data_IF_372954212276
#
_entry.id   IF_372954212276
#
_cell.length_a   1.000
_cell.length_b   1.000
_cell.length_c   1.000
_cell.angle_alpha   90.00
_cell.angle_beta   90.00
_cell.angle_gamma   90.00
#
_symmetry.space_group_name_H-M   'P 1'
#
loop_
_entity.id
_entity.type
_entity.pdbx_description
1 polymer ?
#
# COMPACT_ATOMS: atom_id res chain seq x y z
N UNK A 1 16.52 8.29 22.43
CA UNK A 1 18.03 7.72 22.43
C UNK A 1 18.23 6.57 21.60
N UNK A 2 19.23 6.61 20.53
CA UNK A 2 19.71 5.45 19.82
C UNK A 2 19.73 4.33 20.79
N UNK A 3 19.36 3.03 20.36
CA UNK A 3 19.16 1.73 21.05
C UNK A 3 20.32 1.06 20.15
N UNK A 4 21.40 0.80 20.05
CA UNK A 4 21.95 0.19 18.94
C UNK A 4 22.15 -1.45 19.62
N UNK A 5 21.56 -2.77 19.25
CA UNK A 5 21.42 -3.78 19.69
C UNK A 5 22.46 -4.43 18.91
N UNK A 6 23.66 -4.92 19.17
CA UNK A 6 24.99 -6.15 19.12
C UNK A 6 24.35 -7.01 18.63
N UNK A 7 23.94 -7.62 17.49
CA UNK A 7 24.29 -9.19 17.45
C UNK A 7 26.19 -9.98 17.30
N UNK A 8 26.58 -10.93 17.70
CA UNK A 8 27.98 -11.24 17.63
C UNK A 8 27.92 -11.82 15.96
N UNK A 9 28.87 -10.69 15.50
CA UNK A 9 29.45 -10.62 14.44
C UNK A 9 28.98 -10.10 13.25
N UNK A 10 29.48 -8.98 13.19
CA UNK A 10 29.66 -8.12 11.86
C UNK A 10 28.13 -7.51 11.30
N UNK A 11 27.38 -6.72 12.30
CA UNK A 11 26.66 -5.12 11.76
C UNK A 11 25.71 -4.13 12.80
N UNK A 12 25.96 -3.32 13.12
CA UNK A 12 25.84 -2.69 14.12
C UNK A 12 24.11 -2.68 14.00
N UNK A 13 23.18 -3.03 14.09
CA UNK A 13 21.56 -2.60 13.90
C UNK A 13 21.39 -1.63 14.37
N UNK A 14 21.10 -0.42 13.44
CA UNK A 14 20.34 0.61 14.27
C UNK A 14 19.13 1.02 14.24
N UNK A 15 18.91 1.22 15.59
CA UNK A 15 17.20 1.52 15.32
C UNK A 15 16.68 2.99 15.69
N UNK A 16 15.99 2.76 14.63
CA UNK A 16 15.22 4.62 14.61
C UNK A 16 13.74 4.13 14.71
N UNK A 17 13.50 2.96 15.57
CA UNK A 17 12.04 2.87 15.99
C UNK A 17 11.43 3.77 16.67
N UNK A 18 9.69 3.96 16.16
CA UNK A 18 9.29 4.87 17.11
C UNK A 18 9.88 6.38 17.16
N UNK A 19 10.68 6.86 16.70
CA UNK A 19 11.18 8.09 15.91
C UNK A 19 10.54 8.79 15.41
N UNK A 20 10.77 10.30 15.74
CA UNK A 20 10.20 11.42 14.86
C UNK A 20 11.82 12.07 14.42
N UNK A 21 12.21 11.42 12.82
CA UNK A 21 13.73 12.43 12.20
C UNK A 21 12.99 14.05 11.40
N UNK A 22 13.55 14.71 11.18
CA UNK A 22 13.31 15.93 10.33
C UNK A 22 14.67 16.02 8.98
N UNK A 23 14.56 16.44 8.41
CA UNK A 23 15.89 16.99 7.57
C UNK A 23 17.17 15.84 8.07
N UNK A 24 16.68 14.39 8.04
CA UNK A 24 18.32 14.21 8.37
C UNK A 24 18.56 13.47 7.33
N UNK A 25 20.23 13.43 6.88
CA UNK A 25 20.86 12.86 5.82
C UNK A 25 21.38 11.32 6.50
N UNK A 26 21.12 10.86 5.16
CA UNK A 26 21.44 9.39 5.68
C UNK A 26 22.86 8.71 4.22
N UNK A 27 23.21 9.75 3.48
CA UNK A 27 23.02 9.61 2.02
C UNK A 27 24.22 8.71 2.16
N UNK A 28 24.50 7.58 1.23
CA UNK A 28 25.52 6.37 1.08
C UNK A 28 25.28 5.83 2.23
N UNK A 29 25.05 5.36 3.22
CA UNK A 29 25.06 5.17 4.43
C UNK A 29 24.99 3.27 4.32
N UNK A 30 25.70 2.67 4.88
CA UNK A 30 25.15 0.89 4.86
C UNK A 30 23.96 1.05 6.58
N UNK A 31 23.05 1.23 5.86
CA UNK A 31 21.92 1.01 6.94
C UNK A 31 20.82 -0.23 6.32
N UNK A 32 21.65 -0.97 6.38
CA UNK A 32 21.11 -2.75 6.26
C UNK A 32 20.64 -3.46 7.45
N UNK A 33 19.83 -4.15 7.37
CA UNK A 33 18.94 -4.08 8.70
C UNK A 33 18.54 -3.56 9.68
N UNK A 34 18.80 -2.49 9.01
CA UNK A 34 18.10 -1.15 10.29
C UNK A 34 16.36 -1.09 10.67
N UNK A 35 16.31 -0.47 11.52
CA UNK A 35 15.10 -0.67 11.45
C UNK A 35 14.15 1.14 12.13
N UNK A 36 13.41 1.29 11.16
CA UNK A 36 12.83 2.63 11.01
C UNK A 36 11.37 2.32 11.45
N UNK A 37 10.65 1.11 11.91
CA UNK A 37 9.41 0.90 11.88
C UNK A 37 8.90 1.46 12.65
N UNK A 38 7.29 2.52 12.45
CA UNK A 38 6.49 3.49 13.77
C UNK A 38 7.25 4.55 13.13
N UNK A 39 8.02 4.99 12.32
CA UNK A 39 8.85 6.07 12.80
C UNK A 39 7.92 7.23 11.68
N UNK A 40 8.28 8.51 12.25
CA UNK A 40 7.88 9.46 11.04
C UNK A 40 8.89 10.25 10.46
N UNK A 41 9.49 10.17 9.44
CA UNK A 41 10.41 10.88 8.75
C UNK A 41 10.00 11.82 7.60
N UNK A 42 10.38 13.18 7.82
CA UNK A 42 10.40 14.21 6.74
C UNK A 42 11.61 15.00 6.64
N UNK A 43 11.66 14.95 5.10
CA UNK A 43 12.74 15.48 4.34
C UNK A 43 13.97 14.52 4.98
N UNK A 44 14.05 12.97 5.05
CA UNK A 44 14.94 12.75 5.64
C UNK A 44 15.51 12.31 3.97
N UNK A 45 16.98 12.52 3.94
CA UNK A 45 17.76 11.89 2.96
C UNK A 45 18.42 10.24 2.94
N UNK A 46 17.58 9.31 1.81
CA UNK A 46 18.30 7.92 2.34
C UNK A 46 18.70 7.45 0.37
N UNK A 47 19.22 8.69 -0.28
CA UNK A 47 19.71 8.56 -1.22
C UNK A 47 21.02 7.85 -1.32
N UNK A 48 21.46 6.73 -2.26
CA UNK A 48 22.68 5.88 -2.68
C UNK A 48 22.68 5.15 -1.35
N UNK A 49 21.96 4.79 -0.04
CA UNK A 49 22.41 3.93 1.02
C UNK A 49 21.96 2.01 0.62
N UNK A 50 22.57 1.54 1.68
CA UNK A 50 22.46 0.04 1.39
C UNK A 50 21.46 0.20 2.69
N UNK A 51 19.84 -0.28 1.98
CA UNK A 51 19.00 -0.25 2.84
C UNK A 51 18.35 -1.75 2.76
N UNK A 52 19.20 -3.18 2.49
CA UNK A 52 19.18 -4.33 2.13
C UNK A 52 18.70 -4.79 3.87
N UNK A 53 17.61 -5.45 4.04
CA UNK A 53 16.95 -5.92 4.68
C UNK A 53 16.44 -4.94 5.92
N UNK A 54 16.15 -3.49 5.68
CA UNK A 54 15.89 -2.67 6.42
C UNK A 54 14.35 -2.89 6.79
N UNK A 55 13.82 -2.22 7.65
CA UNK A 55 12.58 -2.24 8.10
C UNK A 55 11.82 -0.80 8.15
N UNK A 56 10.87 -0.46 7.31
CA UNK A 56 9.95 0.38 6.93
C UNK A 56 8.69 0.70 7.69
N UNK A 57 8.05 -1.19 8.42
CA UNK A 57 6.95 -1.09 7.96
C UNK A 57 5.84 -0.14 9.13
N UNK A 58 4.93 0.62 9.05
CA UNK A 58 4.44 1.12 9.53
C UNK A 58 4.65 2.80 9.63
N UNK A 59 5.99 2.80 8.79
CA UNK A 59 6.62 4.85 8.79
C UNK A 59 5.57 5.24 8.28
N UNK A 60 5.54 6.45 8.77
CA UNK A 60 5.21 7.64 7.87
C UNK A 60 6.25 8.87 7.42
N UNK A 61 6.66 8.49 6.12
CA UNK A 61 7.82 9.15 4.77
C UNK A 61 7.11 10.43 4.31
N UNK A 62 7.42 11.50 4.51
CA UNK A 62 7.29 12.46 3.91
C UNK A 62 8.23 13.38 3.05
N UNK A 63 8.17 13.53 1.74
CA UNK A 63 9.26 14.23 1.41
C UNK A 63 10.59 13.65 1.52
N UNK A 64 10.81 12.19 1.52
CA UNK A 64 12.02 11.89 1.90
C UNK A 64 12.93 11.15 0.37
N UNK A 65 13.69 11.17 0.05
CA UNK A 65 14.55 10.88 -0.65
C UNK A 65 15.02 9.58 -0.62
N UNK A 66 14.98 8.50 -1.84
CA UNK A 66 15.46 6.92 -1.65
C UNK A 66 16.23 7.19 -3.42
N UNK A 67 16.41 7.96 -3.88
CA UNK A 67 17.64 8.06 -5.10
C UNK A 67 18.61 6.87 -5.16
N UNK A 68 18.58 5.88 -6.03
CA UNK A 68 19.77 4.90 -6.35
C UNK A 68 19.69 4.16 -4.77
N UNK A 69 18.84 4.18 -4.34
CA UNK A 69 19.60 2.66 -2.69
C UNK A 69 18.71 1.86 -2.86
N UNK A 70 19.76 1.00 -2.48
CA UNK A 70 18.96 -0.81 -2.78
C UNK A 70 18.19 -0.94 -1.41
N UNK A 71 16.99 -1.60 -1.45
CA UNK A 71 15.77 -1.58 -1.13
C UNK A 71 16.28 -3.39 -1.43
N UNK A 72 16.80 -3.91 -1.85
CA UNK A 72 16.69 -6.08 -1.24
C UNK A 72 16.14 -6.28 -0.13
N UNK A 73 15.20 -7.10 -0.40
CA UNK A 73 14.39 -7.43 0.94
C UNK A 73 13.79 -6.18 2.37
N UNK A 74 13.66 -4.57 1.68
CA UNK A 74 13.56 -4.00 2.34
C UNK A 74 11.66 -4.02 2.93
N UNK A 75 11.08 -3.91 4.03
CA UNK A 75 10.01 -4.11 4.54
C UNK A 75 9.30 -2.83 4.40
N UNK A 76 8.10 -2.14 3.33
CA UNK A 76 7.47 -0.85 3.72
C UNK A 76 6.41 -1.59 4.09
N UNK A 77 5.64 -2.12 4.76
CA UNK A 77 4.17 -3.09 4.79
C UNK A 77 3.62 -1.35 5.73
N UNK A 78 2.36 -1.02 5.48
CA UNK A 78 2.44 0.07 5.70
C UNK A 78 2.82 1.03 6.24
N UNK A 79 3.86 1.14 5.10
CA UNK A 79 4.45 2.64 5.29
C UNK A 79 3.84 3.79 3.97
N UNK A 80 3.63 4.96 4.77
CA UNK A 80 3.34 5.85 3.81
C UNK A 80 4.16 6.57 2.96
N UNK A 81 4.06 6.62 1.64
CA UNK A 81 5.17 7.26 1.15
C UNK A 81 5.34 9.06 0.11
N UNK A 82 3.55 8.99 0.66
CA UNK A 82 3.31 10.43 -0.01
C UNK A 82 4.63 11.45 -0.22
N UNK A 83 4.77 12.15 -1.67
CA UNK A 83 5.63 12.81 -1.82
C UNK A 83 6.93 12.17 -2.08
N UNK A 84 7.41 11.01 -1.42
CA UNK A 84 8.46 10.58 -1.27
C UNK A 84 9.32 10.59 -2.46
N UNK A 85 10.72 10.64 -3.12
CA UNK A 85 11.44 10.48 -4.67
C UNK A 85 12.09 9.18 -4.10
N UNK A 86 11.74 8.34 -5.03
CA UNK A 86 11.91 6.49 -5.29
C UNK A 86 12.58 6.18 -6.49
N UNK A 87 12.81 7.19 -6.98
CA UNK A 87 14.03 7.16 -8.94
C UNK A 87 15.06 6.28 -8.63
N UNK A 88 15.17 5.31 -9.45
CA UNK A 88 16.17 4.66 -9.75
C UNK A 88 16.58 3.46 -8.52
N UNK A 89 15.29 2.89 -7.79
CA UNK A 89 16.19 2.06 -6.59
C UNK A 89 16.55 0.83 -7.43
N UNK A 90 17.41 0.12 -6.47
CA UNK A 90 17.83 -0.61 -6.59
C UNK A 90 16.93 -2.10 -6.25
N UNK A 91 17.05 -3.41 -6.92
CA UNK A 91 16.17 -5.00 -6.45
C UNK A 91 14.88 -4.51 -5.77
N UNK A 92 14.37 -3.64 -6.49
CA UNK A 92 12.79 -3.16 -5.88
C UNK A 92 11.90 -4.66 -6.23
N UNK A 93 12.62 -5.39 -6.74
CA UNK A 93 11.54 -6.72 -7.46
C UNK A 93 11.86 -7.66 -6.04
N UNK A 94 12.21 -7.66 -4.79
CA UNK A 94 12.49 -7.88 -3.58
C UNK A 94 12.10 -7.57 -2.57
N UNK A 95 11.72 -6.19 -2.53
CA UNK A 95 11.52 -5.43 -1.67
C UNK A 95 10.15 -5.55 -1.44
N UNK A 96 9.63 -6.06 0.06
CA UNK A 96 8.27 -6.03 0.32
C UNK A 96 7.36 -5.35 0.71
N UNK A 97 5.85 -5.44 -0.20
CA UNK A 97 4.91 -4.38 -0.25
C UNK A 97 5.75 -3.12 -1.19
N UNK A 98 6.19 -3.26 -1.59
CA UNK A 98 6.96 -1.31 -2.57
C UNK A 98 6.07 -1.86 -4.26
N UNK A 99 5.53 -3.34 -4.37
CA UNK A 99 4.91 -3.35 -5.67
C UNK A 99 3.91 -3.01 -5.70
N UNK A 100 3.13 -3.04 -6.80
CA UNK A 100 1.40 -2.86 -6.59
C UNK A 100 0.90 -4.61 -6.29
N UNK A 101 0.07 -4.50 -5.48
CA UNK A 101 -0.49 -5.43 -4.90
C UNK A 101 -1.45 -6.42 -6.03
N UNK A 102 -2.46 -4.89 -6.79
CA UNK A 102 -3.30 -5.84 -7.87
C UNK A 102 -2.19 -5.92 -9.18
N UNK A 103 -2.72 -6.80 -10.16
CA UNK A 103 -2.06 -7.07 -11.11
C UNK A 103 -1.72 -5.91 -12.16
N UNK A 104 -0.89 -5.21 -12.81
CA UNK A 104 -0.66 -4.39 -13.81
C UNK A 104 -1.32 -4.58 -15.16
N UNK A 105 -1.72 -6.13 -15.90
CA UNK A 105 -2.46 -6.07 -17.07
C UNK A 105 -3.24 -6.54 -17.10
N UNK A 106 -4.32 -6.70 -17.55
CA UNK A 106 -4.85 -7.39 -17.80
C UNK A 106 -6.80 -7.50 -17.27
N UNK A 107 -7.77 -8.47 -16.92
CA UNK A 107 -8.96 -8.35 -16.05
C UNK A 107 -8.57 -9.40 -15.37
N UNK A 108 -9.02 -8.67 -14.17
CA UNK A 108 -8.72 -9.66 -12.76
C UNK A 108 -10.38 -9.23 -11.96
N UNK A 109 -10.51 -10.65 -10.69
CA UNK A 109 -11.54 -10.64 -9.84
C UNK A 109 -11.39 -10.03 -8.62
N UNK A 110 -12.25 -8.94 -7.97
CA UNK A 110 -11.59 -8.01 -6.91
C UNK A 110 -12.74 -8.15 -5.98
N UNK A 111 -12.73 -7.56 -4.50
CA UNK A 111 -13.42 -7.56 -3.83
C UNK A 111 -13.86 -6.40 -3.25
N UNK A 112 -15.04 -6.00 -2.17
CA UNK A 112 -15.17 -4.86 -1.75
C UNK A 112 -16.56 -4.92 -0.70
N UNK A 113 -15.86 -5.04 0.40
CA UNK A 113 -16.63 -4.68 1.64
C UNK A 113 -17.99 -3.50 1.21
N UNK A 114 -19.22 -3.44 1.46
CA UNK A 114 -19.98 -2.10 1.85
C UNK A 114 -20.98 -2.43 3.38
N UNK A 115 -21.56 -1.54 3.42
CA UNK A 115 -22.10 -1.33 4.05
C UNK A 115 -23.19 -2.73 4.82
N UNK A 116 -23.75 -3.04 5.77
CA UNK A 116 -24.72 -4.19 6.12
C UNK A 116 -23.88 -5.64 5.40
N UNK A 117 -22.73 -6.04 5.51
CA UNK A 117 -21.74 -6.91 5.36
C UNK A 117 -21.99 -7.30 4.39
N UNK A 118 -22.48 -6.26 3.38
CA UNK A 118 -22.40 -6.91 1.92
C UNK A 118 -20.75 -7.11 1.15
N UNK A 119 -20.85 -8.00 0.91
CA UNK A 119 -19.31 -8.17 -0.35
C UNK A 119 -19.80 -7.85 -1.82
N UNK A 120 -18.86 -7.12 -2.27
CA UNK A 120 -19.83 -7.24 -3.90
C UNK A 120 -17.93 -7.61 -4.50
N UNK A 121 -18.81 -8.20 -5.90
CA UNK A 121 -17.36 -8.88 -6.50
C UNK A 121 -16.99 -8.20 -7.36
N UNK A 122 -16.19 -7.60 -7.92
CA UNK A 122 -15.96 -6.93 -8.90
C UNK A 122 -14.98 -7.59 -10.21
N UNK A 123 -15.24 -7.22 -11.57
CA UNK A 123 -14.34 -7.60 -12.62
C UNK A 123 -14.01 -6.19 -12.75
N UNK A 124 -12.39 -5.76 -12.29
CA UNK A 124 -11.37 -4.81 -12.76
C UNK A 124 -11.31 -5.01 -14.23
N UNK A 125 -11.53 -4.02 -15.45
CA UNK A 125 -11.55 -4.55 -17.16
C UNK A 125 -10.05 -4.36 -17.33
N UNK A 126 -9.41 -4.85 -17.94
CA UNK A 126 -8.32 -4.87 -18.69
C UNK A 126 -7.80 -3.22 -18.79
N UNK A 127 -8.66 -2.21 -19.28
CA UNK A 127 -8.31 -1.00 -19.66
C UNK A 127 -9.36 -0.05 -18.12
N UNK A 128 -9.29 -0.72 -16.76
CA UNK A 128 -9.12 0.45 -15.44
C UNK A 128 -8.16 0.72 -14.91
N UNK A 129 -8.15 1.93 -14.86
CA UNK A 129 -6.38 2.72 -14.19
C UNK A 129 -6.74 1.60 -12.75
N UNK A 130 -5.64 1.56 -12.29
CA UNK A 130 -5.72 0.96 -10.74
C UNK A 130 -3.92 0.87 -9.79
N UNK A 131 -4.33 0.78 -9.11
CA UNK A 131 -3.22 1.07 -8.12
C UNK A 131 -2.90 0.23 -6.89
N UNK A 132 -2.24 0.10 -6.03
CA UNK A 132 -2.11 0.06 -4.57
C UNK A 132 -1.07 1.03 -4.18
N UNK A 133 -1.06 1.28 -2.68
CA UNK A 133 0.07 1.62 -2.33
C UNK A 133 1.20 0.73 -1.61
N UNK A 134 1.43 0.50 -0.14
CA UNK A 134 2.36 -0.47 0.68
C UNK A 134 1.45 -1.17 1.73
N UNK A 135 -0.06 -1.31 0.95
CA UNK A 135 -0.86 -2.52 1.72
C UNK A 135 -1.09 -3.35 0.74
N UNK A 136 -2.58 -4.00 1.20
CA UNK A 136 -3.18 -4.91 0.19
C UNK A 136 -4.12 -4.26 -0.28
N UNK A 137 -4.72 -3.07 0.22
CA UNK A 137 -5.35 -2.46 -0.29
C UNK A 137 -5.32 -1.61 -1.64
N UNK A 138 -6.34 -1.97 -2.61
CA UNK A 138 -5.91 -1.50 -4.16
C UNK A 138 -6.99 -0.69 -4.36
N UNK A 139 -7.12 0.38 -5.51
CA UNK A 139 -7.82 1.22 -5.46
C UNK A 139 -7.78 1.26 -7.43
N UNK A 140 -9.33 1.42 -7.87
CA UNK A 140 -9.73 1.34 -9.60
C UNK A 140 -10.37 2.27 -9.64
N UNK A 141 -9.98 2.81 -11.27
CA UNK A 141 -11.21 3.87 -11.77
C UNK A 141 -12.51 3.36 -12.15
N UNK A 142 -12.40 2.31 -12.54
CA UNK A 142 -13.94 1.47 -12.69
C UNK A 142 -14.12 0.16 -12.22
N UNK A 143 -15.01 -0.67 -12.27
CA UNK A 143 -15.04 -2.03 -11.97
C UNK A 143 -16.89 -2.35 -12.34
N UNK A 144 -16.81 -3.46 -12.88
CA UNK A 144 -17.95 -3.96 -13.58
C UNK A 144 -18.27 -5.03 -11.97
N UNK A 145 -19.53 -4.41 -11.89
CA UNK A 145 -20.22 -5.49 -10.12
C UNK A 145 -20.56 -6.68 -11.26
N UNK A 146 -20.10 -8.05 -10.25
CA UNK A 146 -20.68 -9.42 -11.12
C UNK A 146 -21.94 -9.64 -9.89
N UNK A 147 -21.32 -9.83 -8.65
CA UNK A 147 -22.16 -10.10 -7.68
C UNK A 147 -22.28 -9.33 -6.03
N UNK A 148 -23.54 -9.58 -5.61
CA UNK A 148 -23.35 -8.65 -4.18
C UNK A 148 -24.09 -9.90 -3.35
N UNK A 149 -23.19 -10.19 -2.68
CA UNK A 149 -23.59 -11.42 -1.58
C UNK A 149 -23.35 -11.09 0.22
N UNK A 150 -24.14 -11.64 0.92
CA UNK A 150 -23.63 -11.77 2.46
C UNK A 150 -22.11 -12.12 2.73
N UNK A 151 -21.58 -11.64 3.95
CA UNK A 151 -20.27 -12.88 4.12
C UNK A 151 -20.44 -14.38 4.37
N UNK A 152 -21.70 -14.86 4.54
CA UNK A 152 -21.73 -16.23 4.77
C UNK A 152 -22.40 -16.84 3.42
N UNK A 153 -22.29 -15.95 2.53
CA UNK A 153 -22.98 -16.25 1.23
C UNK A 153 -23.95 -16.82 1.00
N UNK A 154 -25.20 -16.73 1.70
CA UNK A 154 -26.51 -17.50 1.68
C UNK A 154 -27.30 -15.96 0.87
N UNK A 155 -27.55 -15.27 1.35
CA UNK A 155 -27.59 -14.21 0.43
C UNK A 155 -27.08 -13.55 -0.39
N UNK A 156 -28.29 -13.45 -1.52
CA UNK A 156 -27.96 -12.58 -2.62
C UNK A 156 -28.63 -10.91 -2.41
N UNK A 157 -28.09 -10.45 -3.38
CA UNK A 157 -28.28 -8.62 -3.43
C UNK A 157 -28.71 -8.17 -4.87
N UNK A 158 -29.18 -6.92 -4.63
CA UNK A 158 -28.98 -5.90 -6.05
C UNK A 158 -28.39 -4.96 -5.79
N UNK A 159 -28.07 -4.67 -5.00
CA UNK A 159 -27.34 -3.29 -4.52
C UNK A 159 -26.49 -3.26 -3.27
N UNK A 160 -25.33 -2.38 -2.97
CA UNK A 160 -24.94 -2.33 -2.18
C UNK A 160 -24.03 -1.08 -2.14
N UNK A 161 -24.09 -0.17 -0.44
CA UNK A 161 -23.41 1.06 -0.31
C UNK A 161 -22.10 1.22 0.17
N UNK A 162 -21.13 1.96 -0.47
CA UNK A 162 -20.28 1.90 -0.24
C UNK A 162 -19.60 2.49 1.62
N UNK A 163 -18.93 1.38 1.85
CA UNK A 163 -18.62 2.11 3.39
C UNK A 163 -17.89 3.60 3.42
N UNK A 164 -17.34 4.01 2.61
CA UNK A 164 -16.95 5.45 2.57
C UNK A 164 -17.92 6.62 1.88
N UNK A 165 -18.73 6.49 1.14
CA UNK A 165 -19.77 8.01 0.37
C UNK A 165 -20.84 6.63 0.26
N UNK A 166 -22.14 7.17 1.17
CA UNK A 166 -23.01 6.16 1.13
C UNK A 166 -24.05 7.03 -0.34
N UNK A 167 -23.62 8.07 -0.91
CA UNK A 167 -24.14 7.92 -2.29
C UNK A 167 -23.89 7.16 -3.45
N UNK A 168 -22.34 6.47 -3.17
CA UNK A 168 -21.71 5.62 -3.84
C UNK A 168 -22.41 4.11 -3.83
N UNK A 169 -23.08 3.88 -4.85
CA UNK A 169 -24.16 2.66 -5.07
C UNK A 169 -23.72 1.38 -5.97
N UNK A 170 -22.92 0.77 -5.41
CA UNK A 170 -22.52 -0.68 -6.32
C UNK A 170 -24.57 -1.63 -7.03
N UNK A 171 -24.45 -1.34 -8.24
CA UNK A 171 -25.46 -2.73 -8.86
C UNK A 171 -24.89 -3.49 -9.25
N UNK A 172 -25.75 -5.02 -9.37
CA UNK A 172 -25.50 -6.08 -9.87
C UNK A 172 -25.46 -5.95 -11.94
N UNK A 173 -24.56 -6.15 -12.35
CA UNK A 173 -24.67 -5.91 -13.97
C UNK A 173 -24.02 -4.44 -14.54
N UNK A 174 -24.15 -3.31 -13.25
CA UNK A 174 -23.56 -2.25 -14.15
C UNK A 174 -21.87 -2.02 -13.69
N UNK A 175 -21.72 -0.98 -14.50
CA UNK A 175 -20.16 -0.19 -13.69
C UNK A 175 -20.14 0.56 -13.04
N UNK A 176 -19.64 0.63 -12.21
CA UNK A 176 -19.16 1.33 -10.78
C UNK A 176 -17.85 2.01 -11.66
N UNK A 177 -17.90 3.41 -11.67
CA UNK A 177 -16.97 4.28 -12.01
C UNK A 177 -16.51 5.00 -10.59
N UNK A 178 -15.24 5.45 -10.58
CA UNK A 178 -14.65 6.44 -9.52
C UNK A 178 -14.76 8.08 -10.21
N UNK A 179 -15.31 8.75 -9.22
CA UNK A 179 -15.21 10.31 -9.94
C UNK A 179 -14.10 10.95 -10.22
N UNK A 180 -13.29 10.87 -9.13
CA UNK A 180 -11.56 11.50 -9.32
C UNK A 180 -10.53 10.28 -9.24
N UNK A 181 -10.33 9.45 -9.99
CA UNK A 181 -9.18 8.81 -9.21
C UNK A 181 -7.74 8.98 -9.41
N UNK A 182 -7.05 9.14 -8.51
CA UNK A 182 -5.85 9.33 -8.32
C UNK A 182 -4.76 8.50 -8.36
N UNK A 183 -4.29 8.45 -10.19
CA UNK A 183 -3.21 7.66 -10.08
C UNK A 183 -2.11 8.07 -9.19
N UNK A 184 -1.33 8.57 -8.69
CA UNK A 184 -0.36 8.69 -7.55
C UNK A 184 -0.79 7.76 -7.44
N UNK A 185 0.18 6.44 -6.75
CA UNK A 185 0.03 5.50 -5.68
C UNK A 185 -0.02 5.87 -4.67
N UNK A 186 0.89 6.67 -4.36
CA UNK A 186 1.58 6.86 -2.98
C UNK A 186 0.80 7.81 -1.95
N UNK A 187 -0.17 8.59 -2.68
CA UNK A 187 -1.34 9.20 -2.24
C UNK A 187 -2.65 8.34 -1.90
N UNK A 188 -2.40 7.68 -0.81
CA UNK A 188 -3.18 6.07 -0.21
C UNK A 188 -4.47 6.84 0.05
N UNK A 189 -4.43 8.11 0.79
CA UNK A 189 -5.93 8.75 1.29
C UNK A 189 -6.32 8.81 0.04
N UNK A 190 -7.01 8.49 -0.94
CA UNK A 190 -7.65 9.00 -1.85
C UNK A 190 -8.84 8.48 -2.46
N UNK A 191 -9.54 9.34 -3.57
CA UNK A 191 -10.79 9.24 -4.50
C UNK A 191 -10.38 7.82 -4.86
N UNK A 192 -11.09 6.74 -5.34
CA UNK A 192 -11.17 5.48 -6.35
C UNK A 192 -12.39 4.57 -5.71
N UNK A 193 -12.31 3.50 -6.35
CA UNK A 193 -13.03 2.47 -6.18
C UNK A 193 -11.99 1.73 -5.30
N UNK A 194 -11.88 1.19 -3.71
CA UNK A 194 -11.50 0.38 -3.20
C UNK A 194 -11.69 -0.79 -2.86
N UNK A 195 -10.58 -1.70 -3.62
CA UNK A 195 -10.95 -3.24 -3.51
C UNK A 195 -10.02 -4.07 -3.05
N UNK A 196 -9.92 -5.09 -2.73
CA UNK A 196 -9.05 -6.21 -2.42
C UNK A 196 -9.10 -7.52 -3.26
N UNK A 197 -8.19 -7.97 -3.33
CA UNK A 197 -7.73 -9.43 -4.06
C UNK A 197 -8.43 -10.54 -3.73
N UNK A 198 -8.82 -10.97 -2.92
CA UNK A 198 -9.29 -12.34 -2.30
C UNK A 198 -10.35 -11.61 -1.83
N UNK A 199 -11.57 -12.76 -0.95
CA UNK A 199 -12.83 -12.73 -0.48
C UNK A 199 -12.46 -12.02 1.10
N UNK A 200 -11.02 -13.15 1.43
CA UNK A 200 -11.03 -13.36 2.95
C UNK A 200 -10.38 -11.34 3.25
N UNK A 201 -9.51 -11.29 2.21
CA UNK A 201 -8.88 -9.76 2.54
C UNK A 201 -10.32 -9.21 2.65
N UNK A 202 -11.07 -8.60 1.60
CA UNK A 202 -12.32 -7.71 1.82
C UNK A 202 -12.79 -8.04 3.24
N UNK A 203 -13.39 -9.35 3.80
CA UNK A 203 -14.32 -9.69 4.53
C UNK A 203 -13.27 -8.76 6.42
N UNK A 204 -11.46 -9.30 6.04
CA UNK A 204 -11.33 -8.46 7.55
C UNK A 204 -10.86 -7.20 7.52
N UNK A 205 -11.67 -6.53 6.48
CA UNK A 205 -11.26 -4.86 6.54
C UNK A 205 -12.07 -4.51 7.69
N UNK A 206 -12.43 -5.09 8.80
CA UNK A 206 -13.08 -4.24 10.02
C UNK A 206 -12.40 -4.84 11.12
#
# INVERSE_FOLDING_TARGET
MLKKRPLKGTQLMISYQNVTLKNKSFNNQNLSFSDFSNSILHSCDFSNCDLTHSNFSGATLSNCFFSRANVDQANFRHAILDTCKLDNLKNVQSALFLKMSCPEAGPFLAYKQCHNFRIVQLLIPKDAKRSSATNNTCRCSKAKVLTIKSIDLKTSYKEAVSLVDENFIYRVGEMAIADDYNEDRWVDSTHGIHFYMTWEEAIGYM
#
